data_IF_449604009610
#
_entry.id   IF_449604009610
#
_cell.length_a   1.000
_cell.length_b   1.000
_cell.length_c   1.000
_cell.angle_alpha   90.00
_cell.angle_beta   90.00
_cell.angle_gamma   90.00
#
_symmetry.space_group_name_H-M   'P 1'
#
loop_
_entity.id
_entity.type
_entity.pdbx_description
1 polymer ?
#
# COMPACT_ATOMS: atom_id res chain seq x y z
N UNK A 1 16.86 -9.15 -47.59
CA UNK A 1 16.13 -8.88 -46.63
C UNK A 1 17.12 -9.57 -45.68
N UNK A 2 17.94 -10.26 -45.12
CA UNK A 2 18.52 -10.98 -44.31
C UNK A 2 17.93 -11.23 -42.84
N UNK A 3 17.39 -12.61 -42.78
CA UNK A 3 16.74 -13.43 -42.02
C UNK A 3 17.34 -12.95 -40.77
N UNK A 4 18.88 -13.22 -40.87
CA UNK A 4 19.67 -12.73 -39.39
C UNK A 4 19.63 -11.70 -38.30
N UNK A 5 19.21 -10.87 -39.43
CA UNK A 5 18.84 -9.29 -39.07
C UNK A 5 18.01 -9.00 -38.22
N UNK A 6 16.68 -9.45 -39.15
CA UNK A 6 15.48 -9.37 -37.93
C UNK A 6 15.66 -10.62 -36.95
N UNK A 7 16.65 -11.38 -36.62
CA UNK A 7 16.62 -12.39 -35.68
C UNK A 7 17.49 -11.41 -34.72
N UNK A 8 18.69 -11.57 -34.72
CA UNK A 8 19.53 -10.37 -34.12
C UNK A 8 18.46 -8.98 -33.46
N UNK A 9 17.75 -8.34 -34.25
CA UNK A 9 17.05 -7.16 -33.94
C UNK A 9 16.45 -7.62 -32.84
N UNK A 10 15.50 -8.86 -32.79
CA UNK A 10 14.38 -9.11 -31.99
C UNK A 10 15.52 -9.51 -30.73
N UNK A 11 16.51 -10.25 -30.48
CA UNK A 11 16.61 -10.15 -29.48
C UNK A 11 17.69 -9.06 -28.92
N UNK A 12 18.40 -8.29 -29.61
CA UNK A 12 18.69 -6.69 -29.20
C UNK A 12 17.29 -5.83 -28.24
N UNK A 13 15.97 -6.04 -28.90
CA UNK A 13 14.91 -5.57 -28.71
C UNK A 13 15.09 -5.92 -27.17
N UNK A 14 14.93 -7.90 -26.99
CA UNK A 14 14.62 -8.30 -25.52
C UNK A 14 15.59 -7.81 -24.55
N UNK A 15 17.10 -7.82 -24.98
CA UNK A 15 17.79 -7.29 -23.92
C UNK A 15 17.79 -5.85 -23.57
N UNK A 16 16.85 -4.89 -24.69
CA UNK A 16 16.89 -3.48 -24.01
C UNK A 16 15.97 -3.29 -22.72
N UNK A 17 14.92 -4.36 -23.47
CA UNK A 17 13.51 -4.24 -22.51
C UNK A 17 13.66 -5.47 -21.76
N UNK A 18 14.72 -6.14 -21.52
CA UNK A 18 15.12 -6.32 -19.88
C UNK A 18 15.54 -5.61 -18.70
N UNK A 19 14.25 -5.12 -17.99
CA UNK A 19 14.61 -4.38 -16.92
C UNK A 19 16.22 -4.83 -16.17
N UNK A 20 17.16 -4.29 -15.94
CA UNK A 20 18.33 -4.34 -15.56
C UNK A 20 17.80 -4.97 -14.40
N UNK A 21 18.51 -5.93 -14.39
CA UNK A 21 18.96 -7.15 -12.73
C UNK A 21 19.79 -6.15 -12.26
N UNK A 22 19.06 -5.06 -11.19
CA UNK A 22 19.61 -4.47 -10.37
C UNK A 22 20.24 -5.77 -9.03
N UNK A 23 21.05 -5.87 -8.83
CA UNK A 23 21.67 -6.96 -7.79
C UNK A 23 20.95 -6.00 -6.71
N UNK A 24 20.12 -6.14 -6.30
CA UNK A 24 19.59 -5.57 -4.83
C UNK A 24 20.28 -6.59 -3.61
N UNK A 25 21.26 -5.48 -3.18
CA UNK A 25 21.85 -6.21 -1.93
C UNK A 25 20.95 -6.66 -0.72
N UNK A 26 20.88 -7.79 -0.77
CA UNK A 26 19.85 -8.86 -0.57
C UNK A 26 19.63 -8.27 1.20
N UNK A 27 18.24 -7.94 1.79
CA UNK A 27 17.90 -7.75 2.53
C UNK A 27 18.64 -8.57 3.84
N UNK A 28 18.80 -8.14 4.34
CA UNK A 28 19.54 -9.29 5.72
C UNK A 28 18.30 -8.89 7.13
N UNK A 29 17.33 -10.19 6.53
CA UNK A 29 15.72 -10.05 7.38
C UNK A 29 16.34 -10.31 8.41
N UNK A 30 16.84 -11.01 9.22
CA UNK A 30 17.57 -11.34 10.85
C UNK A 30 17.38 -10.60 11.42
N UNK A 31 18.82 -9.18 11.00
CA UNK A 31 19.94 -8.40 11.10
C UNK A 31 18.19 -7.13 11.42
N UNK A 32 17.83 -6.94 9.79
CA UNK A 32 16.72 -5.72 10.27
C UNK A 32 15.36 -5.88 11.17
N UNK A 33 15.29 -7.26 11.48
CA UNK A 33 14.35 -7.06 12.15
C UNK A 33 14.65 -7.41 14.06
N UNK A 34 16.02 -7.37 14.02
CA UNK A 34 17.09 -7.40 14.82
C UNK A 34 16.77 -5.52 15.49
N UNK A 35 17.48 -5.01 14.85
CA UNK A 35 17.52 -3.26 14.34
C UNK A 35 15.94 -2.92 14.92
N UNK A 36 15.04 -3.47 14.18
CA UNK A 36 13.46 -2.65 14.32
C UNK A 36 13.13 -3.04 16.42
N UNK A 37 13.14 -4.27 16.69
CA UNK A 37 13.31 -4.05 18.03
C UNK A 37 14.14 -3.05 18.91
N UNK A 38 15.30 -3.46 18.72
CA UNK A 38 16.38 -2.27 19.68
C UNK A 38 16.32 -0.92 19.00
N UNK A 39 16.12 -0.24 18.12
CA UNK A 39 15.49 1.19 18.03
C UNK A 39 14.51 1.54 18.18
N UNK A 40 13.42 1.02 16.88
CA UNK A 40 12.11 1.07 16.91
C UNK A 40 11.00 0.88 18.17
N UNK A 41 11.00 -0.07 18.27
CA UNK A 41 9.83 -0.66 19.14
C UNK A 41 10.47 0.08 20.58
N UNK A 42 11.71 0.17 20.85
CA UNK A 42 11.65 0.87 22.27
C UNK A 42 11.46 1.98 22.40
N UNK A 43 12.31 2.64 21.64
CA UNK A 43 11.20 4.20 21.50
C UNK A 43 10.54 4.28 21.49
N UNK A 44 9.11 3.80 20.65
CA UNK A 44 7.93 3.52 20.87
C UNK A 44 7.28 3.25 21.96
N UNK A 45 7.77 2.56 22.65
CA UNK A 45 7.31 1.41 23.88
C UNK A 45 7.74 2.85 25.23
N UNK A 46 8.95 3.55 25.59
CA UNK A 46 9.01 4.40 26.07
C UNK A 46 7.67 5.47 26.14
N UNK A 47 7.48 6.02 24.77
CA UNK A 47 6.45 7.40 24.43
C UNK A 47 5.26 6.74 24.70
N UNK A 48 5.25 5.34 24.81
CA UNK A 48 3.46 4.60 24.85
C UNK A 48 3.61 4.71 26.29
N UNK A 49 4.19 4.02 27.28
CA UNK A 49 4.63 4.04 28.78
C UNK A 49 4.14 5.56 29.37
N UNK A 50 4.81 6.67 28.57
CA UNK A 50 4.90 7.77 29.16
C UNK A 50 3.68 8.66 29.11
N UNK A 51 3.02 8.36 28.07
CA UNK A 51 1.32 8.46 27.64
C UNK A 51 0.57 8.16 28.64
N UNK A 52 0.84 7.01 28.79
CA UNK A 52 0.12 6.15 29.92
C UNK A 52 -1.12 5.29 29.20
N UNK A 53 -1.49 4.10 29.78
CA UNK A 53 -2.30 3.01 29.40
C UNK A 53 -3.69 3.54 29.02
N UNK A 54 -4.30 4.88 30.19
CA UNK A 54 -5.86 5.53 29.52
C UNK A 54 -6.05 5.62 28.38
N UNK A 55 -4.77 6.19 27.64
CA UNK A 55 -4.97 7.22 26.22
C UNK A 55 -4.19 6.22 25.12
N UNK A 56 -3.76 5.09 25.59
CA UNK A 56 -3.75 4.03 24.37
C UNK A 56 -4.25 4.38 22.81
N UNK A 57 -5.73 4.49 23.52
CA UNK A 57 -7.16 4.12 22.57
C UNK A 57 -7.49 5.49 21.78
N UNK A 58 -6.54 6.78 22.18
CA UNK A 58 -7.08 8.08 21.58
C UNK A 58 -5.81 8.38 20.53
N UNK A 59 -6.37 8.08 19.65
CA UNK A 59 -5.42 8.62 18.03
C UNK A 59 -4.99 10.02 17.88
N UNK A 60 -5.97 10.83 18.75
CA UNK A 60 -5.11 12.29 18.94
C UNK A 60 -3.80 12.27 19.69
N UNK A 61 -3.79 11.77 20.42
CA UNK A 61 -2.41 11.25 21.46
C UNK A 61 -1.85 10.40 21.10
N UNK A 62 -1.88 9.40 20.20
CA UNK A 62 -0.72 8.46 19.97
C UNK A 62 -0.14 8.69 18.45
N UNK A 63 -1.01 9.35 17.76
CA UNK A 63 -0.89 9.77 16.22
C UNK A 63 0.58 10.02 15.99
N UNK A 64 0.93 11.04 16.58
CA UNK A 64 2.48 11.57 16.37
C UNK A 64 3.67 10.35 17.14
N UNK A 65 3.45 9.50 18.03
CA UNK A 65 3.92 8.55 18.58
C UNK A 65 3.79 7.53 17.30
N UNK A 66 2.94 6.97 16.87
CA UNK A 66 2.56 5.79 15.70
C UNK A 66 3.17 6.51 14.52
N UNK A 67 2.97 7.50 14.19
CA UNK A 67 3.86 8.64 12.84
C UNK A 67 5.62 7.94 12.93
N UNK A 68 6.04 8.48 14.23
CA UNK A 68 7.74 8.36 14.62
C UNK A 68 8.02 6.93 14.55
N UNK A 69 7.56 6.03 14.55
CA UNK A 69 7.22 4.51 14.81
C UNK A 69 7.68 4.14 13.66
N UNK A 70 6.37 4.41 12.69
CA UNK A 70 6.22 4.08 10.88
C UNK A 70 7.51 4.72 10.55
N UNK A 71 7.56 6.08 10.58
CA UNK A 71 9.27 6.41 10.16
C UNK A 71 10.08 5.66 10.21
N UNK A 72 10.32 5.14 11.35
CA UNK A 72 11.87 4.93 11.97
C UNK A 72 11.91 3.19 11.31
N UNK A 73 11.17 2.51 10.81
CA UNK A 73 10.77 1.74 10.61
C UNK A 73 11.70 1.62 8.76
N UNK A 74 10.84 2.56 8.36
CA UNK A 74 10.55 2.74 7.02
C UNK A 74 12.51 3.33 6.45
N UNK A 75 12.95 4.45 7.77
CA UNK A 75 14.26 4.56 7.32
C UNK A 75 14.82 3.19 7.52
N UNK A 76 15.12 3.02 8.67
CA UNK A 76 16.00 1.71 8.76
C UNK A 76 15.54 0.43 7.55
N UNK A 77 14.70 0.39 7.11
CA UNK A 77 14.65 -0.32 5.73
C UNK A 77 15.34 0.32 4.89
N UNK A 78 15.41 1.63 5.03
CA UNK A 78 16.50 2.04 3.47
C UNK A 78 17.37 2.32 3.43
N UNK A 79 17.76 1.99 4.92
CA UNK A 79 19.54 2.00 5.34
C UNK A 79 19.84 0.62 4.89
N UNK A 80 19.44 -0.36 4.93
CA UNK A 80 19.36 -1.69 5.20
C UNK A 80 19.31 -2.68 3.61
N UNK A 81 19.00 -1.48 2.72
CA UNK A 81 18.20 -1.87 1.38
C UNK A 81 17.41 -3.07 1.58
N UNK A 82 16.37 -3.14 2.18
CA UNK A 82 15.20 -3.73 2.55
C UNK A 82 13.83 -2.90 1.66
N UNK A 83 13.18 -3.62 0.83
CA UNK A 83 11.74 -3.31 0.60
C UNK A 83 10.88 -3.06 1.55
N UNK A 84 10.34 -1.95 1.67
CA UNK A 84 9.12 -1.09 3.04
C UNK A 84 7.66 -1.23 2.01
N UNK A 85 6.77 -1.29 2.38
CA UNK A 85 6.29 -2.36 3.92
C UNK A 85 6.95 -3.54 3.04
N UNK A 86 7.31 -4.74 4.47
CA UNK A 86 7.82 -6.15 4.12
C UNK A 86 6.79 -6.93 5.08
N UNK A 87 7.14 -8.09 4.92
CA UNK A 87 6.42 -8.86 6.46
C UNK A 87 7.04 -9.10 7.05
N UNK A 88 8.27 -8.43 7.79
CA UNK A 88 9.03 -8.09 8.65
C UNK A 88 8.04 -7.17 9.54
N UNK A 89 8.17 -6.01 9.19
CA UNK A 89 7.19 -4.41 9.21
C UNK A 89 5.85 -5.19 9.45
N UNK A 90 5.12 -6.20 8.71
CA UNK A 90 4.09 -6.84 9.07
C UNK A 90 3.68 -6.75 10.69
N UNK A 91 4.51 -7.91 10.93
CA UNK A 91 4.72 -8.73 11.96
C UNK A 91 5.13 -8.30 13.12
N UNK A 92 5.75 -6.93 13.04
CA UNK A 92 6.36 -5.93 13.90
C UNK A 92 5.20 -4.97 14.49
N UNK A 93 4.43 -4.49 13.42
CA UNK A 93 3.32 -3.70 13.22
C UNK A 93 1.68 -4.55 14.36
N UNK A 94 1.89 -5.76 13.53
CA UNK A 94 1.10 -7.00 14.41
C UNK A 94 1.03 -7.08 15.94
N UNK A 95 2.01 -7.11 16.39
CA UNK A 95 2.60 -7.13 17.46
C UNK A 95 2.01 -6.07 18.38
N UNK A 96 2.87 -4.82 18.01
CA UNK A 96 1.95 -3.41 18.39
C UNK A 96 1.23 -3.54 18.72
N UNK A 97 -0.02 -3.73 17.59
CA UNK A 97 -1.48 -3.34 17.49
C UNK A 97 -1.71 -4.79 18.96
N UNK A 98 -1.33 -5.74 18.85
CA UNK A 98 -1.58 -6.86 19.75
C UNK A 98 -1.54 -6.11 21.18
N UNK A 99 -0.37 -5.66 21.51
CA UNK A 99 0.41 -5.23 22.72
C UNK A 99 -0.64 -3.87 23.53
N UNK A 100 -0.78 -3.26 22.40
CA UNK A 100 -1.19 -1.62 22.93
C UNK A 100 -2.75 -1.26 22.16
N UNK A 101 -3.26 -2.01 21.46
CA UNK A 101 -4.26 -1.85 20.81
C UNK A 101 -5.68 -2.40 20.56
N UNK A 102 -5.39 -3.50 21.32
CA UNK A 102 -6.21 -5.05 21.09
C UNK A 102 -7.57 -4.57 21.73
N UNK A 103 -7.41 -4.07 22.79
CA UNK A 103 -8.69 -3.72 23.72
C UNK A 103 -9.58 -2.06 23.11
N UNK A 104 -8.71 -1.30 22.45
CA UNK A 104 -10.02 -0.08 21.83
C UNK A 104 -10.87 -0.38 20.75
N UNK A 105 -11.75 0.18 21.35
CA UNK A 105 -13.03 0.30 20.48
C UNK A 105 -13.03 0.69 19.05
N UNK A 106 -13.79 0.25 17.82
CA UNK A 106 -13.66 0.53 16.74
C UNK A 106 -14.44 1.48 16.42
N UNK A 107 -14.97 1.30 17.34
CA UNK A 107 -16.01 2.89 17.51
C UNK A 107 -15.64 4.44 17.46
N UNK A 108 -14.35 4.39 17.95
CA UNK A 108 -13.94 5.75 18.06
C UNK A 108 -13.24 6.40 16.56
N UNK A 109 -13.29 5.52 15.94
CA UNK A 109 -12.15 5.98 14.17
C UNK A 109 -13.16 4.83 13.44
N UNK A 110 -14.22 4.76 13.57
CA UNK A 110 -15.18 4.77 12.04
C UNK A 110 -14.93 5.67 11.30
N UNK A 111 -14.67 6.27 10.10
CA UNK A 111 -14.46 7.37 9.19
C UNK A 111 -16.00 7.52 9.45
N UNK A 112 -16.78 9.01 9.57
CA UNK A 112 -18.13 9.16 9.48
C UNK A 112 -18.54 9.10 8.57
N UNK A 113 -19.33 8.42 7.78
CA UNK A 113 -19.92 7.96 6.47
C UNK A 113 -20.16 9.07 6.37
N UNK A 114 -19.48 9.59 4.57
CA UNK A 114 -19.73 10.72 4.33
C UNK A 114 -21.37 11.19 3.75
N UNK A 115 -21.36 12.22 3.89
CA UNK A 115 -23.10 12.88 3.74
C UNK A 115 -23.69 12.02 2.59
N UNK A 116 -24.94 11.38 2.94
CA UNK A 116 -25.49 11.32 1.69
C UNK A 116 -25.17 11.54 0.30
N UNK A 117 -25.75 13.23 0.07
CA UNK A 117 -25.51 13.40 -1.58
C UNK A 117 -24.13 13.21 -1.94
N UNK A 118 -23.08 13.15 -1.09
CA UNK A 118 -21.56 12.47 -1.79
C UNK A 118 -20.96 11.32 -1.83
N UNK A 119 -22.34 10.12 -1.26
CA UNK A 119 -22.25 8.72 -1.20
C UNK A 119 -23.10 7.97 -2.33
N UNK A 120 -24.24 8.88 -2.35
CA UNK A 120 -25.31 8.87 -3.59
C UNK A 120 -24.77 9.57 -4.93
N UNK A 121 -23.34 10.64 -5.04
CA UNK A 121 -22.84 10.67 -6.29
C UNK A 121 -22.32 9.62 -6.64
N UNK A 122 -21.03 9.32 -5.09
CA UNK A 122 -20.06 8.01 -6.01
C UNK A 122 -20.55 6.55 -6.70
N UNK A 123 -21.39 6.77 -6.37
CA UNK A 123 -22.39 5.57 -6.67
C UNK A 123 -22.72 5.32 -8.02
N UNK A 124 -23.84 6.55 -8.15
CA UNK A 124 -24.67 6.97 -9.31
C UNK A 124 -23.78 7.28 -10.45
N UNK A 125 -23.11 8.27 -10.23
CA UNK A 125 -22.47 8.63 -11.41
C UNK A 125 -21.35 7.62 -11.93
N UNK A 126 -20.87 7.12 -11.69
CA UNK A 126 -20.04 5.65 -12.74
C UNK A 126 -21.42 4.85 -12.98
N UNK A 127 -22.19 4.21 -12.63
CA UNK A 127 -23.18 3.51 -13.29
C UNK A 127 -23.94 3.87 -14.17
N UNK A 128 -24.12 5.80 -13.99
CA UNK A 128 -24.77 5.81 -15.03
C UNK A 128 -24.05 6.00 -16.69
N UNK A 129 -22.64 6.24 -15.85
CA UNK A 129 -21.90 6.18 -17.09
C UNK A 129 -21.84 4.93 -17.75
N UNK A 130 -21.65 3.84 -16.92
CA UNK A 130 -21.62 2.76 -17.86
C UNK A 130 -22.55 1.94 -18.34
N UNK A 131 -23.66 2.62 -18.09
CA UNK A 131 -25.03 2.58 -18.96
C UNK A 131 -25.36 3.38 -19.61
N UNK A 132 -24.75 4.03 -19.91
CA UNK A 132 -25.33 5.56 -21.09
C UNK A 132 -24.16 4.58 -21.85
N UNK A 133 -23.04 4.18 -21.71
CA UNK A 133 -21.63 3.41 -22.93
C UNK A 133 -22.04 2.35 -23.28
N UNK A 134 -22.41 1.33 -22.29
CA UNK A 134 -23.67 0.33 -22.52
C UNK A 134 -24.27 0.40 -23.70
N UNK A 135 -25.57 1.28 -23.49
CA UNK A 135 -26.08 1.63 -24.22
C UNK A 135 -25.85 2.25 -25.91
N UNK A 136 -24.78 3.09 -25.73
CA UNK A 136 -24.45 3.95 -27.14
C UNK A 136 -24.01 2.45 -27.55
N UNK A 137 -23.10 1.76 -27.03
CA UNK A 137 -22.20 0.60 -27.77
C UNK A 137 -23.02 -0.11 -28.23
N UNK A 138 -24.16 -0.85 -27.70
CA UNK A 138 -25.34 -1.68 -28.21
C UNK A 138 -26.16 -1.19 -29.41
N UNK A 139 -26.16 0.65 -29.49
CA UNK A 139 -27.11 1.07 -30.10
C UNK A 139 -26.03 0.75 -31.58
N UNK A 140 -24.74 1.44 -31.95
CA UNK A 140 -24.54 1.53 -32.11
C UNK A 140 -23.91 0.34 -33.32
N UNK A 141 -23.59 -0.83 -32.47
CA UNK A 141 -23.57 -1.63 -33.02
C UNK A 141 -24.65 -2.59 -33.61
N UNK A 142 -25.82 -2.52 -33.36
CA UNK A 142 -27.03 -2.45 -33.99
C UNK A 142 -27.70 -1.71 -35.29
N UNK A 143 -26.91 -0.58 -35.65
CA UNK A 143 -26.77 0.21 -36.46
C UNK A 143 -25.79 -0.42 -37.48
N UNK A 144 -25.26 -0.99 -37.20
CA UNK A 144 -24.06 -1.74 -38.29
C UNK A 144 -24.31 -2.88 -38.84
N UNK A 145 -24.93 -3.68 -38.30
CA UNK A 145 -26.01 -4.98 -38.25
C UNK A 145 -27.16 -5.06 -39.54
N UNK A 146 -26.89 -3.68 -39.79
CA UNK A 146 -28.17 -2.83 -40.51
C UNK A 146 -27.51 -2.63 -41.67
N UNK A 147 -26.68 -2.42 -42.19
CA UNK A 147 -26.12 -2.46 -43.87
C UNK A 147 -25.05 -3.01 -44.18
N UNK A 148 -26.05 -4.43 -44.29
CA UNK A 148 -25.73 -5.47 -45.22
C UNK A 148 -27.09 -6.13 -45.94
#
# INVERSE_FOLDING_TARGET
MNLGFLLASRHLLWILLAPPLMAFAECDNEYYSKILNEFCLLQFQFKMEDLGAKLWCDWKATEEIYTDVTNCTSLLAYHQNCYWPNHIVDMFFTNIHKKYFKNCALTGRLPADPPLPILCSFIFIPVLITLLMTALVVWRSKRSEGIV
#
